data_IF_737293061167
#
_entry.id   IF_737293061167
#
_cell.length_a   1.000
_cell.length_b   1.000
_cell.length_c   1.000
_cell.angle_alpha   90.00
_cell.angle_beta   90.00
_cell.angle_gamma   90.00
#
_symmetry.space_group_name_H-M   'P 1'
#
loop_
_entity.id
_entity.type
_entity.pdbx_description
1 polymer ?
#
# COMPACT_ATOMS: atom_id res chain seq x y z
N UNK A 1 0.41 8.39 -2.85
CA UNK A 1 0.91 8.78 -4.06
C UNK A 1 -0.09 7.61 -5.05
N UNK A 2 -0.39 7.73 -6.13
CA UNK A 2 -0.65 6.57 -6.98
C UNK A 2 0.71 5.85 -6.95
N UNK A 3 1.82 6.01 -7.03
CA UNK A 3 3.77 4.99 -6.94
C UNK A 3 2.80 4.64 -5.46
N UNK A 4 2.54 5.17 -4.45
CA UNK A 4 2.41 4.46 -3.45
C UNK A 4 1.38 3.65 -3.55
N UNK A 5 0.04 3.87 -3.72
CA UNK A 5 -1.15 2.83 -4.20
C UNK A 5 -0.80 1.71 -5.08
N UNK A 6 0.19 1.84 -5.64
CA UNK A 6 0.23 0.74 -6.59
C UNK A 6 1.30 -0.05 -6.11
N UNK A 7 2.30 0.50 -4.99
CA UNK A 7 3.13 -0.77 -4.73
C UNK A 7 2.45 -1.63 -3.47
N UNK A 8 2.08 -0.97 -2.63
CA UNK A 8 0.92 -1.87 -1.47
C UNK A 8 0.31 -2.90 -2.59
N UNK A 9 -0.12 -2.05 -3.45
CA UNK A 9 -0.96 -3.39 -4.05
C UNK A 9 -0.16 -4.17 -4.84
N UNK A 10 0.76 -4.12 -5.36
CA UNK A 10 1.75 -4.97 -6.49
C UNK A 10 2.41 -5.83 -4.50
N UNK A 11 2.51 -5.23 -4.02
CA UNK A 11 3.27 -6.27 -2.66
C UNK A 11 1.69 -6.59 -2.20
N UNK A 12 0.87 -6.75 -1.82
CA UNK A 12 -0.01 -7.68 -1.04
C UNK A 12 -0.63 -8.85 -2.39
N UNK A 13 -0.66 -8.84 -3.62
CA UNK A 13 -0.79 -9.50 -4.38
C UNK A 13 0.47 -10.51 -4.75
N UNK A 14 1.71 -9.79 -4.59
CA UNK A 14 2.96 -11.14 -4.49
C UNK A 14 2.57 -11.76 -2.87
N UNK A 15 2.27 -11.31 -1.72
CA UNK A 15 2.02 -11.92 -0.71
C UNK A 15 1.13 -13.17 -0.75
N UNK A 16 -0.09 -12.97 -1.53
CA UNK A 16 -1.08 -14.10 -1.86
C UNK A 16 -0.30 -14.67 -2.30
N UNK A 17 0.33 -14.68 -3.47
CA UNK A 17 1.56 -16.12 -3.99
C UNK A 17 2.30 -16.78 -3.39
N UNK A 18 2.69 -15.67 -2.49
CA UNK A 18 3.91 -15.98 -1.19
C UNK A 18 3.33 -17.27 -0.01
N UNK A 19 1.97 -16.82 0.37
CA UNK A 19 1.20 -17.62 0.99
C UNK A 19 0.23 -18.54 0.23
N UNK A 20 0.43 -18.79 -0.91
CA UNK A 20 0.26 -19.99 -1.84
C UNK A 20 0.83 -20.56 -2.73
N UNK A 21 2.24 -21.24 -2.56
CA UNK A 21 2.97 -21.72 -3.33
C UNK A 21 2.72 -22.34 -4.50
N UNK A 22 1.44 -23.18 -4.63
CA UNK A 22 1.22 -24.05 -4.99
C UNK A 22 0.11 -23.24 -6.77
N UNK A 23 -0.40 -22.17 -6.24
CA UNK A 23 -1.02 -21.50 -7.05
C UNK A 23 0.17 -20.85 -8.20
N UNK A 24 -0.63 -21.13 -9.37
CA UNK A 24 0.15 -20.79 -10.59
C UNK A 24 -0.10 -19.26 -11.06
N UNK A 25 0.98 -18.86 -11.87
CA UNK A 25 0.81 -17.35 -11.83
C UNK A 25 -0.66 -17.10 -12.75
N UNK A 26 -0.86 -16.04 -13.02
CA UNK A 26 -2.27 -15.62 -13.93
C UNK A 26 -1.86 -15.57 -15.08
N UNK A 27 -2.42 -15.95 -16.16
CA UNK A 27 -2.93 -15.61 -17.65
C UNK A 27 -2.78 -14.09 -17.49
N UNK A 28 -3.70 -13.97 -17.22
CA UNK A 28 -4.38 -12.35 -18.01
C UNK A 28 -4.22 -11.70 -16.78
N UNK A 29 -4.01 -10.45 -16.60
CA UNK A 29 -3.55 -8.90 -15.94
C UNK A 29 -5.04 -8.81 -15.01
N UNK A 30 -4.50 -8.91 -13.75
CA UNK A 30 -5.67 -8.15 -13.10
C UNK A 30 -6.40 -7.05 -12.96
N UNK A 31 -7.30 -6.32 -13.38
CA UNK A 31 -8.02 -4.97 -13.52
C UNK A 31 -8.20 -4.66 -12.30
N UNK A 32 -8.05 -3.31 -11.89
CA UNK A 32 -8.22 -2.72 -10.60
C UNK A 32 -8.44 -1.13 -10.78
N UNK A 33 -9.42 -0.53 -10.27
CA UNK A 33 -9.65 0.64 -10.44
C UNK A 33 -8.61 1.66 -9.31
N UNK A 34 -7.86 2.30 -9.70
CA UNK A 34 -7.56 3.34 -9.09
C UNK A 34 -8.04 4.82 -8.60
N UNK A 35 -8.39 5.44 -7.81
CA UNK A 35 -9.46 6.61 -7.75
C UNK A 35 -8.72 7.58 -6.47
N UNK A 36 -8.43 8.86 -6.61
CA UNK A 36 -8.40 10.16 -6.04
C UNK A 36 -9.28 10.10 -4.71
N UNK A 37 -9.00 10.29 -3.01
CA UNK A 37 -10.29 10.48 -2.44
C UNK A 37 -9.72 11.64 -1.78
N UNK A 38 -10.80 12.73 -1.78
CA UNK A 38 -10.45 13.87 -0.97
C UNK A 38 -10.55 14.36 0.42
N UNK A 39 -9.78 14.42 1.01
CA UNK A 39 -9.59 13.89 2.15
C UNK A 39 -9.32 15.77 3.14
N UNK A 40 -9.94 16.36 3.89
CA UNK A 40 -9.88 17.48 4.45
C UNK A 40 -10.16 16.99 5.99
N UNK A 41 -8.87 17.41 6.94
CA UNK A 41 -9.46 17.23 8.46
C UNK A 41 -8.39 18.13 9.40
N UNK A 42 -8.62 18.71 10.30
CA UNK A 42 -7.96 19.29 11.19
C UNK A 42 -7.47 18.21 12.49
N UNK A 43 -8.09 17.65 12.39
CA UNK A 43 -8.07 16.64 13.49
C UNK A 43 -6.94 15.19 13.05
N UNK A 44 -5.48 15.41 12.57
CA UNK A 44 -4.71 14.45 12.00
C UNK A 44 -3.40 14.53 12.67
N UNK A 45 -2.96 13.14 13.01
CA UNK A 45 -1.99 13.29 13.17
C UNK A 45 -0.71 12.46 12.27
N UNK A 46 0.70 13.41 12.39
CA UNK A 46 1.85 12.47 11.31
C UNK A 46 2.53 12.46 11.76
N UNK A 47 2.59 10.90 11.39
CA UNK A 47 3.65 9.93 12.44
C UNK A 47 5.18 10.45 11.57
N UNK A 48 5.18 11.19 10.71
CA UNK A 48 6.53 11.67 10.03
C UNK A 48 7.29 12.80 10.37
N UNK A 49 6.66 13.13 11.35
CA UNK A 49 6.84 14.17 12.37
C UNK A 49 7.13 14.32 13.70
N UNK A 50 8.23 15.29 14.23
CA UNK A 50 8.40 15.17 15.43
C UNK A 50 7.15 15.40 16.11
N UNK A 51 6.96 15.17 17.80
CA UNK A 51 8.10 14.10 18.64
C UNK A 51 7.78 12.33 17.82
N UNK A 52 7.06 12.08 16.75
CA UNK A 52 6.59 10.55 16.63
C UNK A 52 7.47 10.15 15.37
N UNK A 53 8.14 10.86 14.62
CA UNK A 53 9.40 10.22 13.89
C UNK A 53 10.38 9.54 14.40
N UNK A 54 10.57 9.54 15.49
CA UNK A 54 11.72 8.97 16.50
C UNK A 54 11.47 7.32 16.60
N UNK A 55 9.88 7.30 16.77
CA UNK A 55 9.35 5.88 16.57
C UNK A 55 8.79 5.49 15.36
N UNK A 56 10.12 6.10 14.63
CA UNK A 56 9.84 5.53 12.50
C UNK A 56 9.90 4.09 12.63
N UNK A 57 10.67 3.56 12.97
CA UNK A 57 10.77 1.92 13.53
C UNK A 57 10.01 0.91 14.09
N UNK A 58 8.71 1.31 14.64
CA UNK A 58 7.55 0.76 15.01
C UNK A 58 6.74 1.28 13.94
N UNK A 59 6.47 2.10 13.24
CA UNK A 59 5.52 2.33 12.47
C UNK A 59 5.65 1.71 10.83
N UNK A 60 6.95 1.75 10.85
CA UNK A 60 7.77 0.84 9.53
C UNK A 60 8.07 -0.69 9.78
N UNK A 61 7.34 -1.41 11.14
CA UNK A 61 7.66 -2.83 10.84
C UNK A 61 7.11 -3.80 10.21
N UNK A 62 7.73 -4.51 9.35
CA UNK A 62 7.13 -5.27 7.84
C UNK A 62 5.59 -6.16 8.80
N UNK A 63 5.92 -6.94 10.02
CA UNK A 63 4.91 -8.03 9.99
C UNK A 63 4.50 -7.87 11.40
N UNK A 64 5.03 -6.67 12.37
CA UNK A 64 4.77 -6.80 13.97
C UNK A 64 3.77 -5.14 13.82
N UNK A 65 2.37 -5.23 13.83
CA UNK A 65 1.35 -4.27 13.45
C UNK A 65 1.20 -3.42 14.85
N UNK A 66 1.56 -4.47 16.13
CA UNK A 66 0.74 -3.93 17.47
C UNK A 66 1.26 -2.50 17.83
N UNK A 67 2.33 -2.03 17.34
CA UNK A 67 2.38 -0.18 17.56
C UNK A 67 1.62 0.73 16.74
N UNK A 68 1.28 0.28 15.68
CA UNK A 68 0.51 1.11 14.65
C UNK A 68 -1.40 0.32 15.31
N UNK A 69 -1.62 -0.53 15.63
CA UNK A 69 -2.82 -0.83 15.85
C UNK A 69 -3.13 0.11 17.25
N UNK A 70 -2.13 0.22 18.18
CA UNK A 70 -2.32 0.79 19.70
C UNK A 70 -2.12 2.36 19.09
N UNK A 71 -1.74 2.90 18.41
CA UNK A 71 -1.35 4.98 18.07
C UNK A 71 -2.86 4.51 17.62
N UNK A 72 -3.62 4.13 15.91
CA UNK A 72 -4.81 3.98 15.75
C UNK A 72 -6.10 4.06 16.98
N UNK A 73 -5.90 2.91 17.69
CA UNK A 73 -7.27 2.97 18.72
C UNK A 73 -7.05 4.33 20.12
N UNK A 74 -5.88 4.80 20.51
CA UNK A 74 -5.19 5.62 20.73
C UNK A 74 -5.71 7.02 20.01
N UNK A 75 -5.44 7.31 18.80
CA UNK A 75 -5.93 8.27 17.91
C UNK A 75 -7.57 8.29 17.75
N UNK A 76 -8.27 7.08 17.67
CA UNK A 76 -9.95 6.97 18.03
C UNK A 76 -10.49 7.80 19.17
N UNK A 77 -9.87 7.62 20.14
CA UNK A 77 -10.12 7.88 21.76
C UNK A 77 -10.05 9.66 22.03
N UNK A 78 -9.00 9.77 21.17
CA UNK A 78 -8.82 10.88 20.78
C UNK A 78 -9.09 11.64 20.17
N UNK A 79 -10.24 11.12 19.45
CA UNK A 79 -11.37 11.51 18.76
C UNK A 79 -10.70 12.43 17.47
N UNK A 80 -9.65 11.77 16.89
CA UNK A 80 -9.05 11.95 15.21
C UNK A 80 -9.33 11.17 14.48
N UNK A 81 -9.11 11.91 13.18
CA UNK A 81 -9.98 12.18 11.90
C UNK A 81 -9.47 10.70 11.39
N UNK A 82 -7.68 11.06 11.02
CA UNK A 82 -6.53 10.53 10.28
C UNK A 82 -5.38 10.31 11.03
N UNK A 83 -4.39 9.28 10.49
CA UNK A 83 -2.95 9.20 10.35
C UNK A 83 -2.56 9.09 9.15
N UNK A 84 -1.71 9.96 9.18
CA UNK A 84 -0.65 10.34 8.19
C UNK A 84 0.70 9.32 8.51
N UNK A 85 1.14 8.10 7.89
CA UNK A 85 2.21 8.00 7.90
C UNK A 85 3.48 7.21 6.92
N UNK A 86 4.74 6.64 6.94
CA UNK A 86 5.22 6.44 6.05
C UNK A 86 5.01 5.24 5.11
N UNK A 87 4.43 5.43 3.90
CA UNK A 87 4.57 3.94 3.48
C UNK A 87 5.90 3.12 3.42
N UNK A 88 5.60 1.54 4.08
CA UNK A 88 6.92 0.33 4.06
C UNK A 88 7.23 0.28 2.46
N UNK A 89 6.42 0.45 1.77
CA UNK A 89 6.54 -0.57 0.58
C UNK A 89 7.08 0.80 -0.51
N UNK A 90 6.55 1.99 -0.36
CA UNK A 90 7.40 3.08 -1.04
C UNK A 90 7.87 4.06 -0.44
N UNK A 91 9.43 4.05 0.45
CA UNK A 91 9.25 4.59 1.89
C UNK A 91 9.79 6.27 1.37
N UNK A 92 9.47 6.92 0.09
CA UNK A 92 9.41 8.42 -0.68
C UNK A 92 8.14 8.93 -0.02
N UNK A 93 6.99 7.73 -0.10
CA UNK A 93 5.90 7.89 -0.09
C UNK A 93 5.29 7.98 1.02
N UNK A 94 4.03 8.41 1.30
CA UNK A 94 3.01 8.51 2.39
C UNK A 94 1.74 7.99 2.20
N UNK A 95 1.30 7.02 3.08
CA UNK A 95 -0.35 6.40 3.51
C UNK A 95 -0.94 7.30 4.75
N UNK A 96 -2.25 7.65 4.11
CA UNK A 96 -3.06 8.38 5.09
C UNK A 96 -4.38 6.96 5.54
N UNK A 97 -4.24 6.40 7.12
CA UNK A 97 -5.64 5.49 7.71
C UNK A 97 -6.69 6.84 8.16
N UNK A 98 -7.95 6.68 7.53
CA UNK A 98 -9.13 7.46 7.82
C UNK A 98 -9.34 6.91 9.21
N UNK A 99 -10.08 7.50 10.00
CA UNK A 99 -10.90 7.08 10.70
C UNK A 99 -11.88 7.08 11.08
N UNK A 100 -12.64 8.26 10.26
CA UNK A 100 -13.51 8.75 10.28
C UNK A 100 -13.91 9.38 9.33
N UNK A 101 -15.36 9.08 8.67
CA UNK A 101 -15.40 9.23 7.58
C UNK A 101 -15.85 11.26 7.17
N UNK A 102 -15.92 11.32 8.65
CA UNK A 102 -15.98 13.21 8.42
C UNK A 102 -15.14 13.48 8.09
N UNK A 103 -13.78 12.84 7.60
CA UNK A 103 -12.30 13.44 6.95
C UNK A 103 -12.62 13.44 5.97
N UNK A 104 -13.42 13.59 5.08
CA UNK A 104 -13.66 13.07 3.28
C UNK A 104 -14.48 14.23 3.51
N UNK A 105 -14.13 15.26 2.02
CA UNK A 105 -13.80 16.45 1.63
C UNK A 105 -15.03 16.55 0.94
N UNK A 106 -15.20 15.30 0.23
CA UNK A 106 -16.01 15.27 -0.86
C UNK A 106 -17.06 13.31 -0.84
N UNK A 107 -18.04 13.46 -1.16
CA UNK A 107 -18.87 12.38 -0.86
C UNK A 107 -18.80 11.07 -2.25
N UNK A 108 -18.08 11.55 -3.31
CA UNK A 108 -17.60 10.67 -4.57
C UNK A 108 -16.18 10.62 -4.36
N UNK A 109 -15.73 9.49 -5.26
CA UNK A 109 -13.95 9.70 -5.31
C UNK A 109 -14.13 10.32 -6.85
N UNK A 110 -12.69 10.96 -6.42
CA UNK A 110 -12.16 11.99 -8.21
C UNK A 110 -11.20 10.75 -8.62
N UNK A 111 -11.44 11.24 -10.01
CA UNK A 111 -10.36 10.83 -10.73
C UNK A 111 -10.05 9.20 -11.08
N UNK A 112 -10.74 8.20 -11.43
CA UNK A 112 -10.99 6.83 -11.55
C UNK A 112 -9.61 6.69 -12.98
N UNK A 113 -9.01 5.69 -13.03
CA UNK A 113 -8.34 5.37 -13.66
C UNK A 113 -7.84 3.84 -13.87
N UNK A 114 -8.30 3.10 -14.76
CA UNK A 114 -8.00 1.65 -14.86
C UNK A 114 -6.47 1.00 -14.67
N UNK A 115 -6.34 0.68 -14.00
CA UNK A 115 -5.13 0.02 -14.18
C UNK A 115 -4.76 -1.79 -14.29
N UNK A 116 -4.50 -2.57 -15.18
CA UNK A 116 -4.02 -3.81 -15.02
C UNK A 116 -2.62 -3.66 -14.53
N UNK A 117 -2.71 -5.03 -13.49
CA UNK A 117 -1.44 -5.56 -12.84
C UNK A 117 -1.47 -6.74 -13.34
N UNK A 118 0.25 -6.74 -14.23
CA UNK A 118 0.17 -8.55 -14.69
C UNK A 118 1.43 -8.92 -13.36
N UNK A 119 1.42 -10.28 -13.05
CA UNK A 119 2.23 -10.60 -11.93
C UNK A 119 3.04 -12.46 -13.34
N UNK A 120 4.01 -12.46 -12.93
CA UNK A 120 5.08 -13.72 -12.97
C UNK A 120 6.28 -13.84 -13.24
N UNK A 121 6.66 -14.88 -13.68
CA UNK A 121 8.50 -14.98 -13.18
C UNK A 121 9.67 -13.64 -13.73
N UNK A 122 8.67 -12.54 -14.39
CA UNK A 122 9.50 -11.19 -14.72
C UNK A 122 9.22 -10.39 -12.58
N UNK A 123 8.67 -10.50 -12.00
CA UNK A 123 7.85 -9.52 -11.35
C UNK A 123 6.34 -9.15 -10.87
N UNK A 124 6.29 -7.69 -11.21
CA UNK A 124 5.36 -7.02 -11.23
C UNK A 124 5.35 -5.70 -12.34
N UNK A 125 3.97 -5.84 -13.15
CA UNK A 125 4.01 -4.64 -13.85
C UNK A 125 2.48 -4.42 -13.75
N UNK A 126 2.76 -2.95 -13.55
CA UNK A 126 1.59 -2.13 -13.26
C UNK A 126 1.15 -1.04 -14.32
N UNK A 127 0.38 -1.28 -14.93
CA UNK A 127 -0.06 -0.21 -16.41
C UNK A 127 -1.75 0.10 -16.28
N UNK A 128 -1.73 1.79 -16.66
CA UNK A 128 -2.63 2.57 -16.81
C UNK A 128 -2.35 3.47 -17.84
N UNK A 129 -3.73 3.06 -18.79
CA UNK A 129 -3.63 3.50 -20.14
C UNK A 129 -3.95 4.96 -20.36
N UNK A 130 -4.73 5.53 -19.11
CA UNK A 130 -4.75 6.75 -18.86
C UNK A 130 -5.31 7.83 -17.81
N UNK A 131 -4.06 8.63 -17.66
CA UNK A 131 -3.31 8.96 -18.94
C UNK A 131 -2.03 7.57 -18.45
N UNK A 132 -1.44 7.63 -19.61
CA UNK A 132 -0.33 6.69 -19.65
C UNK A 132 0.98 6.46 -18.56
N UNK A 133 0.64 5.44 -17.71
CA UNK A 133 1.96 5.43 -16.80
C UNK A 133 2.30 3.97 -16.98
N UNK A 134 3.39 3.42 -16.42
CA UNK A 134 3.59 2.34 -16.62
C UNK A 134 4.74 2.19 -14.97
N UNK A 135 4.51 1.20 -14.04
CA UNK A 135 5.39 0.93 -12.99
C UNK A 135 5.85 -0.51 -13.14
N UNK A 136 7.06 -0.61 -12.73
CA UNK A 136 7.78 -2.20 -12.76
C UNK A 136 8.16 -2.05 -11.42
N UNK A 137 7.77 -3.10 -10.64
CA UNK A 137 8.10 -4.15 -10.06
C UNK A 137 9.47 -5.49 -10.35
N UNK A 138 10.71 -4.89 -9.72
CA UNK A 138 11.58 -6.18 -10.34
C UNK A 138 11.23 -7.73 -9.16
N UNK A 139 11.79 -8.65 -8.89
CA UNK A 139 11.95 -9.31 -7.72
C UNK A 139 12.40 -8.94 -6.66
N UNK A 140 13.09 -8.01 -7.06
CA UNK A 140 14.16 -7.23 -5.70
C UNK A 140 13.05 -6.29 -5.28
N UNK A 141 12.09 -5.75 -5.46
CA UNK A 141 11.61 -4.55 -5.07
C UNK A 141 11.08 -4.50 -3.83
N UNK A 142 10.67 -5.35 -2.90
CA UNK A 142 10.42 -5.75 -1.64
C UNK A 142 11.48 -6.68 -1.00
N UNK A 143 12.61 -6.96 -1.71
CA UNK A 143 13.41 -7.93 -0.81
C UNK A 143 14.10 -7.63 0.76
N UNK A 144 13.18 -6.45 1.16
CA UNK A 144 13.32 -6.02 2.54
C UNK A 144 12.43 -6.44 3.62
N UNK A 145 11.24 -7.30 2.69
CA UNK A 145 10.25 -7.92 3.59
C UNK A 145 10.44 -9.09 3.75
N UNK A 146 10.51 -9.75 4.62
CA UNK A 146 10.89 -11.09 5.17
C UNK A 146 10.00 -11.99 4.37
N UNK A 147 8.59 -11.55 4.89
CA UNK A 147 7.01 -12.42 4.15
C UNK A 147 7.02 -12.85 2.88
N UNK A 148 8.35 -12.43 2.06
CA UNK A 148 8.26 -12.47 0.40
C UNK A 148 9.82 -13.03 0.07
N UNK A 149 10.13 -13.72 1.26
CA UNK A 149 11.67 -14.79 1.42
C UNK A 149 11.44 -15.35 0.27
N UNK A 150 10.18 -16.40 0.76
CA UNK A 150 10.06 -17.88 0.33
C UNK A 150 9.04 -17.91 -0.95
N UNK A 151 8.92 -16.90 -1.88
CA UNK A 151 8.35 -15.92 -2.94
C UNK A 151 9.19 -17.51 -4.07
N UNK A 152 8.54 -17.82 -4.19
CA UNK A 152 8.58 -18.93 -5.68
C UNK A 152 8.26 -18.01 -7.33
N UNK A 153 9.38 -17.78 -7.49
CA UNK A 153 9.36 -16.99 -9.02
C UNK A 153 8.92 -18.17 -9.80
N UNK A 154 9.89 -19.14 -10.08
CA UNK A 154 9.12 -20.09 -10.52
C UNK A 154 8.33 -21.46 -10.26
N UNK A 155 7.12 -21.15 -11.53
CA UNK A 155 6.35 -21.77 -10.92
C UNK A 155 5.63 -22.65 -12.14
N UNK A 156 5.32 -24.07 -11.93
CA UNK A 156 5.23 -24.43 -12.92
C UNK A 156 3.98 -24.56 -13.92
N UNK A 157 4.08 -24.81 -15.45
CA UNK A 157 2.51 -24.68 -16.14
C UNK A 157 1.64 -25.51 -15.71
#
# INVERSE_FOLDING_TARGET
TMMTAVSEMAFYRLLFFAESPDTPWPHDAAEYTAFAAAIRSTKVIDLTRPPLDRDAAAWTHPTDYAACQNIADVAREAGLEAIRYRSVRDPKGANVALLSCSGFARPKPLEPHTWRIRLGAFGVQAICEFPQKRIEFSRTAFAADPRLNELRWERGR
#
